data_IF_115116655731
#
_entry.id   IF_115116655731
#
_cell.length_a   1.000
_cell.length_b   1.000
_cell.length_c   1.000
_cell.angle_alpha   90.00
_cell.angle_beta   90.00
_cell.angle_gamma   90.00
#
_symmetry.space_group_name_H-M   'P 1'
#
loop_
_entity.id
_entity.type
_entity.pdbx_description
1 polymer ?
#
# COMPACT_ATOMS: atom_id res chain seq x y z
N UNK A 1 -8.38 -2.55 -19.80
CA UNK A 1 -9.52 -3.65 -20.47
C UNK A 1 -10.10 -3.86 -18.51
N UNK A 2 -11.61 -4.02 -18.40
CA UNK A 2 -12.33 -4.30 -17.70
C UNK A 2 -12.51 -5.48 -17.39
N UNK A 3 -12.38 -6.52 -16.41
CA UNK A 3 -12.83 -7.88 -16.18
C UNK A 3 -13.45 -8.07 -15.17
N UNK A 4 -14.94 -9.02 -15.50
CA UNK A 4 -15.76 -9.18 -14.32
C UNK A 4 -15.72 -10.54 -13.97
N UNK A 5 -15.70 -11.19 -12.31
CA UNK A 5 -15.20 -12.12 -11.75
C UNK A 5 -16.30 -12.41 -10.86
N UNK A 6 -16.65 -13.79 -11.22
CA UNK A 6 -17.55 -14.29 -9.94
C UNK A 6 -16.96 -15.37 -9.56
N UNK A 7 -17.30 -15.26 -8.12
CA UNK A 7 -16.26 -16.04 -6.90
C UNK A 7 -17.74 -17.14 -6.55
N UNK A 8 -17.68 -18.11 -6.30
CA UNK A 8 -18.64 -18.69 -5.86
C UNK A 8 -18.28 -19.33 -4.40
N UNK A 9 -19.18 -18.61 -3.62
CA UNK A 9 -19.16 -18.91 -1.76
C UNK A 9 -19.61 -20.01 -1.81
N UNK A 10 -20.98 -21.47 -2.60
CA UNK A 10 -21.04 -21.92 -1.81
C UNK A 10 -20.53 -23.74 -2.29
N UNK A 11 -20.30 -24.56 -1.51
CA UNK A 11 -20.24 -26.14 -2.11
C UNK A 11 -21.52 -26.37 -2.31
N UNK A 12 -21.67 -27.34 -3.75
CA UNK A 12 -22.74 -28.15 -3.89
C UNK A 12 -23.60 -27.60 -5.27
N UNK A 13 -24.72 -28.13 -5.69
CA UNK A 13 -25.61 -27.21 -7.10
C UNK A 13 -25.91 -25.99 -7.26
N UNK A 14 -25.52 -25.26 -7.95
CA UNK A 14 -26.27 -23.57 -7.74
C UNK A 14 -27.54 -24.37 -8.97
N UNK A 15 -28.32 -23.67 -8.34
CA UNK A 15 -30.10 -23.37 -8.76
C UNK A 15 -30.39 -22.63 -9.71
N UNK A 16 -31.04 -22.91 -10.96
CA UNK A 16 -31.19 -22.47 -11.78
C UNK A 16 -32.21 -21.37 -11.85
N UNK A 17 -32.20 -20.14 -11.79
CA UNK A 17 -33.29 -19.10 -11.40
C UNK A 17 -34.62 -19.18 -12.65
N UNK A 18 -35.67 -19.36 -12.16
CA UNK A 18 -37.06 -18.91 -12.77
C UNK A 18 -36.90 -18.04 -13.41
N UNK A 19 -36.93 -16.93 -12.96
CA UNK A 19 -36.49 -15.35 -13.35
C UNK A 19 -35.83 -14.97 -13.55
N UNK A 20 -35.79 -13.91 -13.84
CA UNK A 20 -34.57 -12.57 -13.19
C UNK A 20 -34.61 -12.26 -12.35
N UNK A 21 -35.92 -11.77 -11.28
CA UNK A 21 -35.99 -11.35 -10.52
C UNK A 21 -35.62 -12.39 -9.26
N UNK A 22 -36.00 -13.91 -9.75
CA UNK A 22 -35.48 -14.43 -8.83
C UNK A 22 -33.77 -14.76 -8.65
N UNK A 23 -33.16 -14.45 -9.72
CA UNK A 23 -32.05 -14.32 -10.34
C UNK A 23 -31.68 -13.21 -9.25
N UNK A 24 -31.74 -12.40 -9.20
CA UNK A 24 -31.37 -11.31 -8.69
C UNK A 24 -31.08 -11.14 -6.95
N UNK A 25 -32.25 -12.44 -6.41
CA UNK A 25 -32.27 -12.68 -4.90
C UNK A 25 -31.37 -13.74 -4.60
N UNK A 26 -31.27 -14.90 -5.27
CA UNK A 26 -30.72 -16.08 -5.60
C UNK A 26 -29.18 -15.88 -5.41
N UNK A 27 -29.31 -15.41 -6.70
CA UNK A 27 -27.48 -15.79 -7.32
C UNK A 27 -26.83 -14.88 -6.49
N UNK A 28 -27.03 -13.84 -5.59
CA UNK A 28 -26.08 -13.02 -4.59
C UNK A 28 -25.49 -13.96 -3.32
N UNK A 29 -26.81 -15.08 -3.31
CA UNK A 29 -26.60 -15.79 -2.04
C UNK A 29 -24.96 -17.02 -2.46
N UNK A 30 -24.91 -16.82 -3.68
CA UNK A 30 -24.06 -18.49 -4.43
C UNK A 30 -22.48 -17.92 -4.71
N UNK A 31 -22.65 -16.82 -5.19
CA UNK A 31 -21.81 -15.69 -6.09
C UNK A 31 -21.32 -14.44 -5.59
N UNK A 32 -19.90 -14.32 -5.08
CA UNK A 32 -19.65 -13.04 -4.92
C UNK A 32 -19.20 -12.35 -6.02
N UNK A 33 -19.28 -11.15 -6.49
CA UNK A 33 -18.90 -10.53 -7.71
C UNK A 33 -18.46 -9.57 -7.97
N UNK A 34 -17.24 -9.57 -8.63
CA UNK A 34 -16.50 -7.75 -8.59
C UNK A 34 -15.97 -7.64 -9.68
N UNK A 35 -15.69 -6.42 -10.14
CA UNK A 35 -14.70 -6.03 -11.30
C UNK A 35 -13.36 -5.08 -11.14
N UNK A 36 -12.55 -6.20 -12.28
CA UNK A 36 -11.12 -5.53 -12.01
C UNK A 36 -10.78 -4.32 -13.25
N UNK A 37 -10.74 -3.38 -12.96
CA UNK A 37 -10.39 -2.44 -14.06
C UNK A 37 -9.25 -2.79 -14.03
N UNK A 38 -8.51 -1.85 -15.40
CA UNK A 38 -6.92 -1.97 -15.75
C UNK A 38 -5.99 -1.38 -14.63
N UNK A 39 -6.67 -0.84 -13.68
CA UNK A 39 -5.76 -0.09 -12.59
C UNK A 39 -5.68 -1.12 -11.19
N UNK A 40 -5.77 -2.51 -11.30
CA UNK A 40 -5.98 -3.57 -10.69
C UNK A 40 -4.75 -3.87 -8.97
N UNK A 41 -3.70 -2.38 -8.98
CA UNK A 41 -2.51 -2.25 -7.96
C UNK A 41 -3.69 -1.36 -7.04
N UNK A 42 -4.45 0.06 -7.94
CA UNK A 42 -4.88 0.95 -6.74
C UNK A 42 -6.32 0.37 -6.32
N UNK A 43 -6.85 -0.65 -6.90
CA UNK A 43 -7.92 -1.21 -6.51
C UNK A 43 -8.09 -2.47 -5.62
N UNK A 44 -6.96 -3.29 -5.24
CA UNK A 44 -6.56 -4.03 -3.95
C UNK A 44 -6.13 -2.73 -3.42
N UNK A 45 -5.10 -1.93 -3.59
CA UNK A 45 -4.58 -0.68 -2.30
C UNK A 45 -5.89 -0.13 -1.47
N UNK A 46 -7.03 0.29 -1.95
CA UNK A 46 -8.24 0.91 -1.97
C UNK A 46 -9.47 0.12 -1.41
N UNK A 47 -9.43 -1.42 -1.41
CA UNK A 47 -10.16 -2.28 -1.49
C UNK A 47 -9.64 -3.40 0.29
N UNK A 48 -8.33 -3.35 0.81
CA UNK A 48 -7.94 -3.44 1.77
C UNK A 48 -8.04 -2.73 2.38
N UNK A 49 -7.20 -1.14 2.34
CA UNK A 49 -7.36 0.11 3.35
C UNK A 49 -8.60 0.97 3.76
N UNK A 50 -10.08 0.81 2.58
CA UNK A 50 -11.14 1.14 2.76
C UNK A 50 -12.32 0.19 3.06
N UNK A 51 -12.22 -0.95 2.63
CA UNK A 51 -13.08 -1.78 3.03
C UNK A 51 -12.66 -3.03 4.09
N UNK A 52 -11.46 -3.52 4.47
CA UNK A 52 -11.61 -4.54 4.85
C UNK A 52 -10.56 -3.83 5.81
N UNK A 53 -9.32 -3.09 5.85
CA UNK A 53 -9.27 -2.63 7.53
C UNK A 53 -9.96 -1.84 8.19
N UNK A 54 -11.09 -1.07 7.76
CA UNK A 54 -12.07 -0.86 8.88
C UNK A 54 -12.74 -2.19 9.61
N UNK A 55 -13.13 -2.83 8.45
CA UNK A 55 -14.21 -4.22 8.93
C UNK A 55 -13.52 -5.05 9.91
N UNK A 56 -12.16 -5.34 9.48
CA UNK A 56 -11.30 -5.89 10.67
C UNK A 56 -10.88 -5.33 11.85
N UNK A 57 -10.81 -3.98 12.01
CA UNK A 57 -11.04 -3.33 13.16
C UNK A 57 -12.32 -3.16 13.89
N UNK A 58 -13.71 -3.10 13.35
CA UNK A 58 -14.64 -2.83 13.81
C UNK A 58 -15.15 -3.93 14.78
N UNK A 59 -15.03 -5.21 13.80
CA UNK A 59 -15.45 -6.66 14.70
C UNK A 59 -14.65 -6.63 15.64
N UNK A 60 -13.87 -6.14 16.40
CA UNK A 60 -13.04 -6.17 17.72
C UNK A 60 -13.74 -5.85 18.97
N UNK A 61 -14.31 -4.59 18.44
CA UNK A 61 -15.45 -3.60 19.54
C UNK A 61 -16.60 -4.45 20.00
N UNK A 62 -17.51 -5.30 19.06
CA UNK A 62 -18.68 -5.82 19.27
C UNK A 62 -19.08 -7.40 19.63
N UNK A 63 -17.18 -8.28 20.29
CA UNK A 63 -17.14 -9.47 20.84
C UNK A 63 -16.98 -8.72 22.30
N UNK A 64 -18.27 -8.54 22.95
CA UNK A 64 -18.56 -8.46 24.44
C UNK A 64 -19.26 -9.71 24.88
N UNK A 65 -19.17 -10.57 25.54
CA UNK A 65 -19.75 -11.91 25.41
C UNK A 65 -20.62 -11.66 26.56
N UNK A 66 -21.98 -11.50 25.85
CA UNK A 66 -22.87 -11.42 26.54
C UNK A 66 -23.39 -13.04 26.92
N UNK A 67 -23.31 -13.29 28.58
CA UNK A 67 -24.07 -14.27 29.00
C UNK A 67 -24.69 -14.06 30.14
N UNK A 68 -25.89 -13.07 29.98
CA UNK A 68 -26.70 -13.53 31.09
C UNK A 68 -28.24 -13.18 30.54
N UNK A 69 -29.04 -13.64 30.48
CA UNK A 69 -30.47 -13.84 30.74
C UNK A 69 -31.63 -14.56 29.36
N UNK A 70 -32.47 -15.41 29.67
CA UNK A 70 -33.20 -15.63 30.51
C UNK A 70 -34.36 -16.86 30.51
N UNK A 71 -34.49 -17.86 31.38
CA UNK A 71 -35.82 -18.53 31.16
C UNK A 71 -35.98 -19.20 32.12
N UNK A 72 -37.50 -18.85 33.32
CA UNK A 72 -38.15 -18.18 33.32
C UNK A 72 -39.58 -19.33 33.22
N UNK A 73 -40.52 -19.65 34.58
CA UNK A 73 -41.68 -19.77 34.29
C UNK A 73 -41.90 -21.00 36.03
N UNK A 74 -42.21 -20.40 36.80
CA UNK A 74 -43.93 -20.64 37.89
C UNK A 74 -44.49 -22.01 38.22
N UNK A 75 -44.45 -22.05 39.58
CA UNK A 75 -45.92 -21.80 40.09
C UNK A 75 -45.78 -22.50 41.67
N UNK A 76 -46.14 -21.44 42.21
CA UNK A 76 -47.55 -22.02 43.38
C UNK A 76 -46.81 -22.86 45.12
N UNK A 77 -46.47 -21.64 45.80
CA UNK A 77 -47.46 -21.60 47.27
C UNK A 77 -47.19 -22.18 48.36
N UNK A 78 -46.77 -21.92 49.46
CA UNK A 78 -47.53 -21.79 51.50
C UNK A 78 -46.34 -22.20 52.04
N UNK A 79 -45.84 -21.39 52.85
CA UNK A 79 -46.05 -21.53 54.36
C UNK A 79 -44.59 -20.85 55.05
N UNK A 80 -44.68 -20.02 55.97
CA UNK A 80 -44.58 -19.88 57.06
C UNK A 80 -42.65 -19.92 57.38
N UNK A 81 -42.10 -18.66 57.86
CA UNK A 81 -41.31 -17.86 58.99
C UNK A 81 -40.32 -19.29 59.16
N UNK A 82 -38.67 -19.14 59.83
CA UNK A 82 -37.98 -18.68 60.72
C UNK A 82 -36.76 -18.31 60.22
N UNK A 83 -36.08 -17.45 60.06
CA UNK A 83 -34.49 -17.01 60.47
C UNK A 83 -33.71 -18.06 61.43
N UNK A 84 -32.71 -17.93 60.25
CA UNK A 84 -31.55 -19.12 61.22
C UNK A 84 -30.16 -18.70 60.11
N UNK A 85 -29.26 -18.33 60.22
CA UNK A 85 -28.38 -17.86 59.66
C UNK A 85 -27.35 -19.03 59.17
N UNK A 86 -26.93 -18.96 57.74
CA UNK A 86 -26.48 -19.65 56.98
C UNK A 86 -25.58 -18.82 56.12
N UNK A 87 -24.33 -18.60 56.02
CA UNK A 87 -22.73 -17.86 54.96
C UNK A 87 -23.25 -18.74 53.93
N UNK A 88 -24.12 -17.42 52.80
CA UNK A 88 -23.80 -17.96 51.85
C UNK A 88 -22.43 -18.69 51.30
N UNK A 89 -22.31 -20.30 51.24
CA UNK A 89 -20.79 -20.59 50.21
C UNK A 89 -21.26 -20.49 48.92
N UNK A 90 -20.60 -19.42 48.98
CA UNK A 90 -19.37 -19.44 47.54
C UNK A 90 -19.50 -20.56 46.51
N UNK A 91 -19.49 -21.01 45.42
CA UNK A 91 -19.78 -22.42 44.71
C UNK A 91 -18.40 -22.77 44.86
N UNK A 92 -17.98 -23.68 45.22
CA UNK A 92 -16.89 -23.97 45.25
C UNK A 92 -16.58 -24.44 43.56
N UNK A 93 -15.82 -23.56 42.91
CA UNK A 93 -15.55 -23.56 41.24
C UNK A 93 -14.33 -25.28 41.72
N UNK A 94 -14.94 -26.03 40.94
CA UNK A 94 -14.07 -27.39 40.58
C UNK A 94 -12.45 -27.45 39.83
N UNK A 95 -11.74 -27.51 40.40
CA UNK A 95 -10.12 -27.88 39.83
C UNK A 95 -10.25 -28.09 37.69
N UNK A 96 -11.10 -28.69 37.75
CA UNK A 96 -11.86 -28.76 36.19
C UNK A 96 -12.03 -27.89 35.71
N UNK A 97 -12.92 -26.67 36.88
CA UNK A 97 -13.51 -25.35 35.67
C UNK A 97 -12.20 -24.42 35.83
N UNK A 98 -11.61 -24.17 36.91
CA UNK A 98 -10.63 -23.41 36.75
C UNK A 98 -9.49 -23.85 36.02
N UNK A 99 -9.20 -25.07 35.62
CA UNK A 99 -8.46 -25.39 34.54
C UNK A 99 -9.24 -25.06 33.28
N UNK A 100 -10.56 -25.14 32.64
CA UNK A 100 -10.80 -24.89 31.69
C UNK A 100 -10.96 -23.38 31.07
N UNK A 101 -11.10 -22.86 32.58
CA UNK A 101 -11.04 -21.33 32.68
C UNK A 101 -9.61 -20.77 31.89
N UNK A 102 -8.87 -21.24 32.50
CA UNK A 102 -7.50 -21.00 31.79
C UNK A 102 -6.95 -21.15 30.52
N UNK A 103 -7.62 -22.12 30.37
CA UNK A 103 -7.62 -22.84 28.97
C UNK A 103 -8.19 -21.40 28.09
N UNK A 104 -9.38 -21.26 28.54
CA UNK A 104 -10.04 -20.16 27.53
C UNK A 104 -9.47 -18.78 27.44
N UNK A 105 -8.78 -18.70 28.57
CA UNK A 105 -7.73 -17.47 28.51
C UNK A 105 -6.50 -17.20 27.72
N UNK A 106 -6.57 -18.84 28.15
CA UNK A 106 -5.11 -18.59 26.91
C UNK A 106 -5.54 -18.44 25.20
N UNK A 107 -6.52 -19.29 25.46
CA UNK A 107 -7.01 -19.38 24.05
C UNK A 107 -7.21 -17.67 23.07
N UNK A 108 -7.96 -17.08 23.96
CA UNK A 108 -8.04 -15.56 24.09
C UNK A 108 -6.85 -14.70 23.71
N UNK A 109 -5.96 -14.66 24.64
CA UNK A 109 -4.74 -14.31 24.42
C UNK A 109 -4.11 -15.00 23.24
N UNK A 110 -3.78 -15.39 23.15
CA UNK A 110 -3.34 -16.36 21.59
C UNK A 110 -4.49 -15.72 20.36
N UNK A 111 -5.49 -15.68 20.70
CA UNK A 111 -6.54 -14.89 19.54
C UNK A 111 -6.09 -13.76 19.40
N UNK A 112 -5.94 -12.76 20.19
CA UNK A 112 -5.49 -10.94 20.32
C UNK A 112 -4.24 -10.82 20.00
N UNK A 113 -2.87 -12.11 20.20
CA UNK A 113 -1.89 -12.18 19.46
C UNK A 113 -1.56 -12.33 18.18
N UNK A 114 -2.23 -13.45 17.47
CA UNK A 114 -2.82 -13.56 16.16
C UNK A 114 -3.13 -12.31 15.26
N UNK A 115 -4.04 -11.93 15.76
CA UNK A 115 -4.63 -10.72 15.52
C UNK A 115 -3.67 -9.55 15.08
N UNK A 116 -3.33 -9.37 16.28
CA UNK A 116 -2.40 -8.12 16.61
C UNK A 116 -1.34 -8.27 15.25
N UNK A 117 -0.52 -9.70 15.45
CA UNK A 117 0.30 -9.61 14.35
C UNK A 117 -0.17 -9.77 12.45
N UNK A 118 -1.51 -10.04 12.65
CA UNK A 118 -2.23 -9.92 11.11
C UNK A 118 -2.12 -8.31 10.89
N UNK A 119 -2.54 -7.70 11.57
CA UNK A 119 -2.55 -6.33 11.50
C UNK A 119 -1.57 -5.31 11.20
N UNK A 120 -0.29 -6.02 11.99
CA UNK A 120 0.76 -5.47 11.20
C UNK A 120 1.36 -5.98 10.27
N UNK A 121 0.88 -7.19 10.02
CA UNK A 121 1.07 -7.62 8.94
C UNK A 121 0.96 -7.06 7.20
N UNK A 122 -0.90 -7.15 7.56
CA UNK A 122 -1.08 -6.02 6.74
C UNK A 122 -1.01 -4.82 6.20
N UNK A 123 -1.26 -4.07 7.67
CA UNK A 123 -0.07 -2.57 7.49
C UNK A 123 0.90 -2.34 6.95
N UNK A 124 2.09 -3.22 7.10
CA UNK A 124 3.18 -3.57 6.04
C UNK A 124 2.76 -3.87 4.54
N UNK A 125 2.34 -4.72 4.57
CA UNK A 125 1.55 -4.70 3.14
C UNK A 125 1.00 -3.74 2.25
N UNK A 126 0.24 -3.07 2.86
CA UNK A 126 -0.40 -1.74 2.86
C UNK A 126 0.56 -0.79 2.22
N UNK A 127 1.57 -0.59 3.03
CA UNK A 127 2.75 0.07 2.77
C UNK A 127 3.67 -0.26 1.57
N UNK A 128 3.85 -1.29 1.19
CA UNK A 128 4.49 -1.90 0.11
C UNK A 128 3.57 -1.67 -0.86
N UNK A 129 2.42 -1.95 -0.88
CA UNK A 129 1.82 -1.41 -2.19
C UNK A 129 1.38 -0.33 -2.67
N UNK A 130 1.80 0.85 -1.55
CA UNK A 130 1.41 2.49 -1.59
C UNK A 130 3.31 2.86 -2.40
N UNK A 131 4.47 2.02 -1.58
CA UNK A 131 5.30 2.32 -2.21
C UNK A 131 5.45 1.86 -3.87
N UNK A 132 5.26 0.68 -4.14
CA UNK A 132 5.27 0.18 -5.71
C UNK A 132 4.42 1.00 -6.18
N UNK A 133 3.03 1.38 -6.10
CA UNK A 133 2.48 2.14 -6.70
C UNK A 133 2.90 3.40 -7.57
N UNK A 134 3.61 4.70 -6.07
CA UNK A 134 4.47 5.19 -6.24
C UNK A 134 5.52 5.45 -7.03
N UNK A 135 6.11 4.69 -7.09
CA UNK A 135 6.85 3.74 -7.86
C UNK A 135 6.35 3.85 -9.43
N UNK A 136 5.38 2.87 -9.42
CA UNK A 136 5.06 3.03 -10.97
C UNK A 136 4.25 4.27 -11.71
N UNK A 137 3.81 4.90 -10.87
CA UNK A 137 2.80 6.30 -11.00
C UNK A 137 4.33 7.39 -10.87
N UNK A 138 5.54 7.14 -10.60
CA UNK A 138 6.30 8.10 -10.62
C UNK A 138 7.79 7.68 -11.47
N UNK A 139 7.70 6.92 -12.39
CA UNK A 139 8.58 6.29 -12.45
C UNK A 139 9.10 7.10 -13.99
N UNK A 140 9.59 8.25 -13.85
CA UNK A 140 9.90 8.75 -15.33
C UNK A 140 11.40 8.10 -15.91
N UNK A 141 10.63 7.64 -17.01
CA UNK A 141 11.89 6.75 -17.61
C UNK A 141 12.60 7.78 -19.66
N UNK A 142 13.75 7.85 -19.11
CA UNK A 142 14.16 8.82 -20.15
C UNK A 142 14.88 7.66 -21.65
N UNK A 143 13.76 6.94 -21.71
CA UNK A 143 13.45 6.21 -23.13
C UNK A 143 13.99 6.36 -24.81
N UNK A 144 14.66 5.95 -25.54
CA UNK A 144 14.51 6.64 -26.78
C UNK A 144 13.09 6.02 -27.12
N UNK A 145 12.10 7.07 -28.57
CA UNK A 145 10.70 6.93 -29.10
C UNK A 145 11.74 5.40 -29.92
N UNK A 146 10.64 4.64 -30.25
CA UNK A 146 10.62 3.06 -31.01
C UNK A 146 11.69 3.16 -32.23
N UNK A 147 11.69 4.24 -32.78
CA UNK A 147 11.54 5.01 -34.24
C UNK A 147 12.95 5.74 -34.38
N UNK A 148 13.37 5.80 -32.91
CA UNK A 148 14.87 6.76 -33.10
C UNK A 148 15.89 5.48 -33.35
N UNK A 149 17.04 5.98 -34.30
CA UNK A 149 18.15 5.30 -35.30
C UNK A 149 19.16 6.53 -34.48
N UNK A 150 19.96 5.78 -33.67
CA UNK A 150 20.93 6.57 -33.30
C UNK A 150 21.96 6.78 -34.48
N UNK A 151 22.32 5.53 -35.34
CA UNK A 151 23.49 5.80 -36.07
C UNK A 151 23.13 6.53 -37.27
N UNK A 152 21.50 7.25 -37.65
CA UNK A 152 21.51 8.19 -38.28
C UNK A 152 21.90 9.39 -38.14
N UNK A 153 21.94 9.74 -36.70
CA UNK A 153 22.38 10.93 -36.28
C UNK A 153 24.08 11.34 -36.65
N UNK A 154 24.39 12.00 -37.53
CA UNK A 154 25.39 12.59 -38.21
C UNK A 154 25.09 13.66 -38.55
N UNK A 155 26.20 14.81 -38.30
CA UNK A 155 26.17 16.22 -39.04
C UNK A 155 24.89 16.92 -39.97
N UNK A 156 25.28 15.97 -41.40
CA UNK A 156 25.26 15.77 -42.79
C UNK A 156 23.40 15.83 -42.64
N UNK A 157 22.71 15.28 -41.51
CA UNK A 157 21.41 14.41 -41.81
C UNK A 157 20.36 15.59 -40.90
N UNK A 158 20.25 16.83 -40.84
CA UNK A 158 19.52 17.83 -40.29
C UNK A 158 18.23 17.07 -39.69
N UNK A 159 17.37 16.42 -40.43
CA UNK A 159 16.16 16.06 -39.72
C UNK A 159 16.22 14.88 -38.56
N UNK A 160 17.53 14.35 -38.69
CA UNK A 160 17.70 13.27 -37.33
C UNK A 160 18.35 14.46 -36.14
N UNK A 161 18.97 14.54 -36.73
CA UNK A 161 19.63 16.17 -35.13
C UNK A 161 18.25 17.05 -34.72
N UNK A 162 17.42 17.07 -35.66
CA UNK A 162 16.35 18.33 -35.09
C UNK A 162 15.32 17.06 -34.17
N UNK A 163 15.35 15.84 -34.86
CA UNK A 163 14.47 14.44 -33.54
C UNK A 163 15.02 14.35 -32.61
N UNK A 164 16.76 14.05 -32.52
CA UNK A 164 17.80 14.01 -31.10
C UNK A 164 17.38 15.29 -30.39
N UNK A 165 17.35 16.75 -30.92
CA UNK A 165 17.31 17.88 -29.88
C UNK A 165 16.02 18.02 -29.57
N UNK A 166 14.66 17.17 -30.26
CA UNK A 166 13.38 17.36 -29.77
C UNK A 166 13.26 15.86 -28.36
N UNK A 167 14.14 14.78 -28.83
CA UNK A 167 14.12 13.73 -27.53
C UNK A 167 14.68 14.59 -26.22
N UNK A 168 15.99 14.97 -26.29
CA UNK A 168 16.74 15.74 -25.54
C UNK A 168 15.83 16.90 -24.25
N UNK A 169 15.00 17.49 -25.42
CA UNK A 169 14.29 18.64 -24.65
C UNK A 169 13.48 17.59 -24.15
N UNK A 170 12.47 17.06 -24.56
CA UNK A 170 11.92 15.91 -23.86
C UNK A 170 12.11 15.74 -22.41
N UNK A 171 12.88 14.64 -22.47
CA UNK A 171 13.93 14.20 -21.09
C UNK A 171 14.20 15.40 -20.16
N UNK A 172 14.64 16.73 -20.84
CA UNK A 172 14.91 18.10 -20.15
C UNK A 172 13.31 18.21 -19.14
N UNK A 173 12.29 18.40 -19.93
CA UNK A 173 10.99 18.30 -19.57
C UNK A 173 10.72 17.59 -17.96
N UNK A 174 10.76 15.92 -18.42
CA UNK A 174 10.30 15.10 -17.38
C UNK A 174 11.23 14.73 -16.38
N UNK A 175 12.58 14.97 -16.46
CA UNK A 175 13.44 15.50 -15.48
C UNK A 175 12.73 16.37 -14.39
N UNK A 176 12.58 17.52 -14.94
CA UNK A 176 12.01 18.85 -14.42
C UNK A 176 10.76 18.67 -13.67
N UNK A 177 9.50 18.12 -14.26
CA UNK A 177 7.99 17.55 -13.59
C UNK A 177 8.57 16.91 -12.46
N UNK A 178 9.52 15.48 -12.39
CA UNK A 178 10.00 14.88 -11.43
C UNK A 178 10.63 15.30 -10.49
N UNK A 179 11.53 16.43 -10.68
CA UNK A 179 12.03 16.92 -9.40
C UNK A 179 11.18 18.08 -8.78
N UNK A 180 10.09 18.39 -9.42
CA UNK A 180 9.09 19.80 -8.93
C UNK A 180 8.06 18.54 -8.11
N UNK A 181 7.56 17.79 -8.72
CA UNK A 181 6.80 16.41 -8.29
C UNK A 181 7.76 16.13 -6.70
N UNK A 182 9.14 15.78 -6.76
CA UNK A 182 9.42 15.40 -5.37
C UNK A 182 9.60 16.65 -4.34
N UNK A 183 9.64 17.95 -5.05
CA UNK A 183 10.28 19.09 -4.22
C UNK A 183 8.80 19.65 -3.72
N UNK A 184 7.56 18.87 -4.14
CA UNK A 184 6.48 19.32 -3.22
C UNK A 184 5.92 18.26 -1.93
N UNK A 185 6.37 17.02 -2.27
CA UNK A 185 6.43 16.43 -1.06
C UNK A 185 6.81 16.82 0.20
N UNK A 186 6.08 16.06 1.30
CA UNK A 186 6.49 16.36 2.93
C UNK A 186 6.40 15.32 3.42
N UNK A 187 6.71 14.84 4.57
CA UNK A 187 7.34 13.74 5.34
C UNK A 187 5.44 13.43 5.82
N UNK A 188 5.48 12.00 5.60
CA UNK A 188 4.07 11.62 6.06
C UNK A 188 3.68 11.64 7.43
N UNK A 189 4.90 11.40 8.35
CA UNK A 189 4.48 10.85 9.73
C UNK A 189 5.48 12.54 10.33
N UNK A 190 5.24 12.51 11.23
CA UNK A 190 5.97 13.59 12.40
C UNK A 190 6.96 12.58 13.21
N UNK A 191 8.01 13.32 13.34
CA UNK A 191 9.20 13.04 13.92
C UNK A 191 10.24 12.17 13.41
N UNK A 192 11.13 12.35 14.01
CA UNK A 192 12.37 11.57 13.44
C UNK A 192 12.57 10.29 12.58
N UNK A 193 11.67 9.80 12.88
CA UNK A 193 11.49 8.22 11.83
C UNK A 193 10.55 8.68 10.52
N UNK A 194 9.46 9.46 10.60
CA UNK A 194 8.95 10.13 9.59
C UNK A 194 10.18 10.92 8.62
N UNK A 195 11.16 11.48 8.88
CA UNK A 195 11.75 12.43 8.50
C UNK A 195 12.78 11.54 8.14
N UNK A 196 13.47 10.60 8.56
CA UNK A 196 14.42 9.68 7.85
C UNK A 196 13.77 8.88 6.82
N UNK A 197 12.47 7.99 6.93
CA UNK A 197 11.96 7.19 6.00
C UNK A 197 11.63 8.53 4.45
N UNK A 198 11.43 9.48 4.81
CA UNK A 198 10.95 10.91 3.81
C UNK A 198 12.29 10.69 2.89
N UNK A 199 13.37 11.13 3.67
CA UNK A 199 14.53 11.14 2.83
C UNK A 199 15.16 10.53 2.26
N UNK A 200 15.01 8.66 2.97
CA UNK A 200 14.83 7.38 1.86
C UNK A 200 14.34 7.99 0.48
N UNK A 201 13.01 7.81 1.05
CA UNK A 201 12.01 7.70 -0.34
C UNK A 201 12.53 8.90 -1.31
N UNK A 202 12.60 10.01 -1.18
CA UNK A 202 13.48 10.88 -1.57
C UNK A 202 14.65 11.00 -1.93
N UNK A 203 15.57 10.21 -1.93
CA UNK A 203 17.15 9.47 -2.15
C UNK A 203 16.96 8.51 -3.69
N UNK A 204 16.13 7.53 -2.99
CA UNK A 204 15.86 6.59 -3.82
C UNK A 204 14.64 7.32 -5.32
N UNK A 205 14.44 8.11 -5.11
CA UNK A 205 13.58 8.33 -6.32
C UNK A 205 14.21 9.67 -7.23
N UNK A 206 15.19 9.83 -6.73
CA UNK A 206 16.11 10.67 -7.24
C UNK A 206 17.52 10.39 -7.71
N UNK A 207 18.32 9.42 -7.13
CA UNK A 207 19.18 8.02 -7.46
C UNK A 207 18.68 7.48 -8.32
N UNK A 208 17.40 7.03 -9.01
CA UNK A 208 16.73 5.96 -9.89
C UNK A 208 16.72 6.89 -11.22
N UNK A 209 16.56 8.37 -11.05
CA UNK A 209 16.47 9.07 -11.69
C UNK A 209 17.66 9.50 -12.67
N UNK A 210 18.46 10.15 -11.26
CA UNK A 210 20.20 10.07 -11.45
C UNK A 210 20.75 9.20 -12.86
N UNK A 211 20.87 8.29 -12.13
CA UNK A 211 21.11 7.14 -12.76
C UNK A 211 21.09 7.20 -14.66
N UNK A 212 19.53 7.24 -14.70
CA UNK A 212 19.01 7.20 -15.96
C UNK A 212 19.72 8.40 -16.73
N UNK A 213 20.10 9.17 -16.29
CA UNK A 213 20.66 10.27 -16.52
C UNK A 213 22.22 10.19 -17.49
N UNK A 214 22.83 8.89 -17.01
CA UNK A 214 24.05 8.25 -17.26
C UNK A 214 23.86 7.00 -18.22
N UNK A 215 22.56 6.54 -18.47
CA UNK A 215 22.55 5.43 -19.33
C UNK A 215 22.98 5.61 -20.55
N UNK A 216 24.31 4.70 -21.43
CA UNK A 216 24.66 4.64 -22.60
C UNK A 216 23.87 5.17 -23.62
N UNK A 217 22.46 4.69 -24.16
CA UNK A 217 21.90 5.76 -25.15
C UNK A 217 21.82 6.74 -25.11
N UNK A 218 21.98 7.82 -23.41
CA UNK A 218 21.22 8.54 -23.14
C UNK A 218 22.70 9.68 -23.61
N UNK A 219 23.66 9.12 -23.33
CA UNK A 219 25.41 9.75 -23.50
C UNK A 219 26.30 9.76 -24.78
N UNK A 220 25.09 8.51 -25.60
CA UNK A 220 25.28 8.34 -27.51
C UNK A 220 24.68 9.16 -27.54
N UNK A 221 23.40 9.68 -27.41
CA UNK A 221 22.69 10.50 -28.01
C UNK A 221 23.36 12.40 -27.81
N UNK A 222 23.53 12.21 -26.99
CA UNK A 222 24.22 13.76 -26.14
C UNK A 222 25.77 13.92 -27.15
N UNK A 223 26.62 12.86 -27.36
CA UNK A 223 27.86 13.29 -27.85
C UNK A 223 27.65 13.50 -29.23
N UNK A 224 26.32 12.33 -29.53
CA UNK A 224 26.39 12.73 -31.41
C UNK A 224 25.84 14.26 -31.66
N UNK A 225 24.93 14.68 -30.53
CA UNK A 225 23.98 16.13 -30.79
C UNK A 225 25.33 17.11 -30.76
N UNK A 226 26.86 16.77 -30.04
CA UNK A 226 27.83 17.52 -29.36
C UNK A 226 28.62 17.61 -30.67
N UNK A 227 28.66 16.53 -31.19
CA UNK A 227 29.73 16.38 -32.75
C UNK A 227 28.90 17.21 -33.93
N UNK A 228 27.68 17.39 -33.25
CA UNK A 228 26.50 18.34 -34.28
C UNK A 228 26.37 19.44 -34.24
N UNK A 229 27.65 20.26 -33.24
CA UNK A 229 27.64 21.41 -32.55
C UNK A 229 25.79 22.00 -32.24
N UNK A 230 25.19 20.97 -31.68
CA UNK A 230 23.79 21.31 -31.52
C UNK A 230 24.28 21.91 -30.44
N UNK A 231 23.16 22.98 -29.49
CA UNK A 231 22.63 23.22 -27.89
C UNK A 231 22.04 22.28 -27.25
N UNK A 232 21.55 21.63 -27.40
CA UNK A 232 21.21 20.74 -26.45
C UNK A 232 21.44 20.21 -25.23
N UNK A 233 23.09 19.63 -25.76
CA UNK A 233 23.60 18.64 -25.23
C UNK A 233 23.84 19.15 -23.35
N UNK A 234 24.16 20.72 -23.90
CA UNK A 234 24.25 22.11 -22.45
C UNK A 234 23.39 21.84 -21.84
N UNK A 235 22.17 22.10 -22.35
CA UNK A 235 20.73 21.98 -21.65
C UNK A 235 20.51 20.97 -20.54
N UNK A 236 20.80 19.94 -21.40
CA UNK A 236 20.49 18.55 -20.57
C UNK A 236 21.70 18.44 -19.59
N UNK A 237 22.66 19.02 -19.58
CA UNK A 237 23.95 19.06 -19.03
C UNK A 237 23.59 20.01 -17.68
N UNK A 238 22.97 21.00 -17.77
CA UNK A 238 22.76 22.42 -16.69
C UNK A 238 21.54 21.63 -15.99
N UNK A 239 20.31 20.99 -16.34
CA UNK A 239 19.63 19.94 -16.03
C UNK A 239 19.42 18.83 -14.90
N UNK A 240 20.81 18.19 -15.16
CA UNK A 240 21.19 17.09 -14.40
C UNK A 240 22.38 18.01 -13.56
N UNK A 241 22.79 18.92 -13.98
CA UNK A 241 23.36 19.51 -12.56
C UNK A 241 22.47 19.98 -11.14
N UNK A 242 21.12 20.23 -11.70
CA UNK A 242 20.23 20.44 -10.87
C UNK A 242 20.00 18.98 -10.42
N UNK A 243 19.21 18.60 -10.97
CA UNK A 243 19.04 16.82 -10.31
C UNK A 243 20.16 16.65 -9.50
N UNK A 244 21.13 16.69 -9.92
CA UNK A 244 22.20 15.90 -9.12
C UNK A 244 22.83 16.41 -7.65
N UNK A 245 22.32 18.59 -7.42
CA UNK A 245 22.64 18.50 -6.62
C UNK A 245 21.55 18.26 -5.20
N UNK A 246 20.14 18.18 -5.98
CA UNK A 246 19.27 17.50 -4.75
C UNK A 246 19.82 16.09 -4.58
N UNK A 247 19.53 15.25 -5.26
CA UNK A 247 20.33 13.76 -5.04
C UNK A 247 21.12 14.24 -4.08
N UNK A 248 22.20 14.57 -4.41
CA UNK A 248 23.17 14.87 -3.07
C UNK A 248 22.63 15.22 -2.26
N UNK A 249 21.87 16.62 -2.14
CA UNK A 249 21.60 16.41 -0.45
C UNK A 249 20.57 15.51 0.38
N UNK A 250 19.74 14.72 -0.51
CA UNK A 250 19.09 13.63 -0.15
C UNK A 250 19.95 12.24 0.00
N UNK A 251 21.14 12.19 -0.32
CA UNK A 251 21.66 11.20 -0.18
C UNK A 251 22.57 11.13 1.21
N UNK A 252 22.72 12.70 1.38
CA UNK A 252 23.63 12.89 2.62
C UNK A 252 22.95 13.11 4.09
N UNK A 253 21.33 13.67 3.80
CA UNK A 253 20.54 13.34 4.80
C UNK A 253 20.30 12.10 5.20
N UNK A 254 19.90 11.14 4.14
CA UNK A 254 19.55 9.87 4.76
C UNK A 254 20.99 9.00 5.44
N UNK A 255 21.98 9.99 5.65
CA UNK A 255 23.64 9.32 6.28
C UNK A 255 23.67 10.15 7.59
N UNK A 256 22.78 11.45 7.63
CA UNK A 256 23.04 12.08 8.98
C UNK A 256 22.31 12.01 10.08
N UNK A 257 20.76 12.13 9.37
CA UNK A 257 19.75 12.25 10.39
C UNK A 257 19.63 10.93 11.15
N UNK A 258 20.23 9.67 11.33
CA UNK A 258 19.92 8.45 11.91
C UNK A 258 21.16 8.82 13.15
N UNK A 259 22.12 9.38 12.45
CA UNK A 259 23.18 9.79 13.79
C UNK A 259 22.93 10.73 15.13
N UNK A 260 21.82 11.75 14.73
CA UNK A 260 21.44 12.88 15.23
C UNK A 260 20.33 12.26 16.25
N UNK A 261 19.55 11.12 16.10
CA UNK A 261 18.19 11.06 16.35
C UNK A 261 18.95 10.23 17.88
N UNK A 262 20.31 9.49 17.58
CA UNK A 262 20.72 8.49 18.77
C UNK A 262 21.47 9.56 19.63
N UNK A 263 21.92 10.81 19.29
CA UNK A 263 22.34 11.53 20.70
C UNK A 263 21.44 12.13 21.50
N UNK A 264 20.16 12.86 20.67
CA UNK A 264 19.09 13.82 21.86
C UNK A 264 18.55 12.85 22.30
#
# INVERSE_FOLDING_TARGET
KNCVYFLRTTSGTVHTPSSMEDADKTMVKYFDYGLLNGHTLHLLANTLNKVYNPLLTYQNDVEEPDASEPQRASSSKSGNKKDDSQTEKKPEETEEEKRNEKRRQHELELRVILRDEFLIQLQKFLNQIGLTLRQLEGEVRLELPPQFDVTKLVRSNKDAIEHAESVVYKWNGEIREALERELKKTPQTTGPLGEIDWWRERNISLSSLFEQTKQEHVEQVLEKLELAENAAPSSFRDTRTDLSKYYLEAKDNVNVIPKQSILG
#
